data_IF_860637121516
#
_entry.id   IF_860637121516
#
_cell.length_a   1.000
_cell.length_b   1.000
_cell.length_c   1.000
_cell.angle_alpha   90.00
_cell.angle_beta   90.00
_cell.angle_gamma   90.00
#
_symmetry.space_group_name_H-M   'P 1'
#
loop_
_entity.id
_entity.type
_entity.pdbx_description
1 polymer ?
#
# COMPACT_ATOMS: atom_id res chain seq x y z
N UNK A 1 43.73 13.96 3.94
CA UNK A 1 42.87 14.95 4.37
C UNK A 1 41.56 14.33 4.56
N UNK A 2 40.84 14.54 5.35
CA UNK A 2 39.70 13.86 5.65
C UNK A 2 38.97 14.86 5.52
N UNK A 3 37.79 14.42 4.82
CA UNK A 3 36.37 15.41 4.08
C UNK A 3 35.04 14.68 4.78
N UNK A 4 34.99 15.13 5.74
CA UNK A 4 33.41 14.51 6.14
C UNK A 4 32.54 15.06 5.59
N UNK A 5 31.57 13.82 4.88
CA UNK A 5 30.25 13.86 4.52
C UNK A 5 29.17 14.00 5.93
N UNK A 6 28.50 15.17 5.80
CA UNK A 6 27.75 15.45 6.69
C UNK A 6 26.25 15.05 6.42
N UNK A 7 26.09 13.77 6.23
CA UNK A 7 24.48 13.60 6.04
C UNK A 7 23.63 13.75 7.28
N UNK A 8 23.15 15.05 6.11
CA UNK A 8 21.28 15.29 6.87
C UNK A 8 20.97 14.28 7.37
N UNK A 9 20.45 13.36 8.36
CA UNK A 9 19.65 12.29 8.56
C UNK A 9 18.35 12.94 8.68
N UNK A 10 17.72 12.81 7.63
CA UNK A 10 16.25 13.24 7.12
C UNK A 10 15.25 11.85 8.15
N UNK A 11 14.85 12.47 8.77
CA UNK A 11 13.43 11.67 9.76
C UNK A 11 12.41 12.12 8.89
N UNK A 12 11.83 10.60 8.15
CA UNK A 12 10.10 10.53 7.91
C UNK A 12 9.38 10.37 8.67
N UNK A 13 9.28 10.99 10.02
CA UNK A 13 8.20 10.58 10.39
C UNK A 13 7.95 12.31 11.21
N UNK A 14 8.29 13.00 10.63
CA UNK A 14 8.41 14.34 11.10
C UNK A 14 7.58 14.89 10.29
N UNK A 15 6.34 15.58 11.01
CA UNK A 15 5.50 15.69 10.43
C UNK A 15 5.47 17.44 10.23
N UNK A 16 5.59 17.89 9.21
CA UNK A 16 6.02 19.51 8.87
C UNK A 16 5.17 19.81 9.69
N UNK A 17 5.25 20.69 10.43
CA UNK A 17 4.72 21.78 11.07
C UNK A 17 4.73 23.28 10.72
N UNK A 18 4.82 23.31 8.98
CA UNK A 18 4.87 24.23 7.91
C UNK A 18 3.65 24.24 7.20
N UNK A 19 2.54 25.00 7.61
CA UNK A 19 1.44 25.19 6.45
C UNK A 19 1.84 25.36 4.97
N UNK A 20 2.02 24.19 4.20
CA UNK A 20 2.55 24.90 2.59
C UNK A 20 1.70 26.20 2.76
N UNK A 21 2.70 27.31 2.79
CA UNK A 21 1.55 28.21 1.45
C UNK A 21 1.64 27.77 -0.09
N UNK A 22 0.46 27.20 0.38
CA UNK A 22 0.31 26.60 -0.90
C UNK A 22 -0.15 28.22 -2.07
N UNK A 23 0.79 28.85 -2.60
CA UNK A 23 0.54 30.04 -3.17
C UNK A 23 -1.00 29.53 -4.43
N UNK A 24 -2.06 29.33 -3.87
CA UNK A 24 -2.94 29.05 -4.53
C UNK A 24 -3.02 30.70 -5.59
N UNK A 25 -2.58 30.81 -6.51
CA UNK A 25 -3.06 31.50 -8.13
C UNK A 25 -4.89 31.73 -7.88
N UNK A 26 -5.51 32.81 -7.22
CA UNK A 26 -6.81 32.64 -7.25
C UNK A 26 -6.88 33.39 -9.41
N UNK A 27 -7.10 32.09 -9.62
CA UNK A 27 -7.58 32.43 -10.83
C UNK A 27 -9.07 33.04 -10.76
N UNK A 28 -9.54 34.41 -10.38
CA UNK A 28 -10.95 34.54 -10.31
C UNK A 28 -11.02 34.97 -12.11
N UNK A 29 -11.36 33.73 -12.62
CA UNK A 29 -12.20 34.02 -14.36
C UNK A 29 -13.24 34.13 -14.18
N UNK A 30 -14.11 35.25 -14.73
CA UNK A 30 -15.31 35.67 -14.74
C UNK A 30 -16.16 35.31 -15.69
N UNK A 31 -15.10 34.30 -16.57
CA UNK A 31 -16.08 32.97 -17.14
C UNK A 31 -15.12 31.81 -16.52
N UNK A 32 -15.91 30.79 -16.33
CA UNK A 32 -15.46 29.60 -15.93
C UNK A 32 -14.39 28.82 -16.57
N UNK A 33 -13.90 27.41 -15.94
CA UNK A 33 -12.34 26.66 -17.26
C UNK A 33 -13.33 26.44 -18.59
N UNK A 34 -12.65 27.41 -19.09
CA UNK A 34 -13.34 26.69 -20.74
C UNK A 34 -12.23 25.37 -20.83
N UNK A 35 -13.27 24.42 -20.45
CA UNK A 35 -13.03 22.84 -20.64
C UNK A 35 -13.01 22.78 -22.11
N UNK A 36 -12.50 22.81 -22.85
CA UNK A 36 -12.44 22.03 -24.40
C UNK A 36 -11.81 21.16 -24.47
N UNK A 37 -12.23 19.88 -23.78
CA UNK A 37 -11.86 18.61 -24.17
C UNK A 37 -10.38 18.11 -24.41
N UNK A 38 -9.52 17.93 -23.30
CA UNK A 38 -8.34 17.36 -23.66
C UNK A 38 -7.47 17.57 -24.30
N UNK A 39 -7.45 18.43 -25.31
CA UNK A 39 -6.59 18.70 -26.18
C UNK A 39 -5.20 19.63 -25.98
N UNK A 40 -4.17 19.03 -25.82
CA UNK A 40 -3.02 19.82 -26.17
C UNK A 40 -3.09 21.36 -26.51
N UNK A 41 -2.51 22.43 -26.21
CA UNK A 41 -2.13 23.34 -26.61
C UNK A 41 -1.27 22.86 -28.40
N UNK A 42 -1.79 22.55 -29.21
CA UNK A 42 -1.59 22.37 -30.90
C UNK A 42 -2.04 23.27 -31.64
N UNK A 43 -2.94 23.73 -31.06
CA UNK A 43 -3.63 25.35 -31.62
C UNK A 43 -3.17 26.81 -31.45
N UNK A 44 -2.87 27.29 -32.25
CA UNK A 44 -1.73 28.78 -31.86
C UNK A 44 -2.69 29.46 -31.83
N UNK A 45 -4.12 29.52 -32.08
CA UNK A 45 -5.26 30.21 -31.41
C UNK A 45 -5.60 30.57 -29.93
N UNK A 46 -5.66 28.98 -29.31
CA UNK A 46 -5.41 28.65 -28.14
C UNK A 46 -4.29 28.71 -27.40
N UNK A 47 -3.09 28.86 -27.98
CA UNK A 47 -2.07 29.58 -27.41
C UNK A 47 -1.86 30.26 -27.05
N UNK A 48 -2.34 31.43 -28.04
CA UNK A 48 -2.47 32.73 -28.22
C UNK A 48 -3.16 33.50 -27.42
N UNK A 49 -4.26 32.65 -27.17
CA UNK A 49 -5.55 33.06 -25.99
C UNK A 49 -5.01 32.76 -24.55
N UNK A 50 -4.49 31.77 -24.39
CA UNK A 50 -4.07 31.09 -23.01
C UNK A 50 -3.04 32.29 -22.53
N UNK A 51 -1.97 32.97 -23.62
CA UNK A 51 -0.43 33.93 -23.39
C UNK A 51 -1.49 34.88 -23.06
N UNK A 52 -2.47 35.47 -23.69
CA UNK A 52 -3.40 36.89 -23.54
C UNK A 52 -3.85 36.94 -21.94
N UNK A 53 -4.09 35.48 -20.96
CA UNK A 53 -4.61 35.36 -19.82
C UNK A 53 -3.21 35.41 -18.80
N UNK A 54 -1.84 34.81 -19.63
CA UNK A 54 -0.85 35.20 -18.11
C UNK A 54 0.07 36.45 -18.69
N UNK A 55 -0.17 37.31 -19.63
CA UNK A 55 0.16 38.45 -19.84
C UNK A 55 -0.47 39.73 -19.17
N UNK A 56 -0.13 40.16 -18.09
CA UNK A 56 -0.50 41.31 -17.41
C UNK A 56 -0.60 42.76 -18.49
N UNK A 57 -2.10 43.80 -18.27
CA UNK A 57 -2.31 45.23 -18.71
C UNK A 57 -0.53 45.53 -18.22
N UNK A 58 -0.24 45.77 -17.24
CA UNK A 58 1.16 46.08 -17.53
C UNK A 58 2.18 45.66 -18.26
N UNK A 59 2.42 44.48 -18.73
CA UNK A 59 3.25 43.99 -19.46
C UNK A 59 2.54 43.63 -21.06
N UNK A 60 1.59 43.84 -21.41
CA UNK A 60 1.75 44.85 -22.84
C UNK A 60 1.65 46.19 -22.72
N UNK A 61 1.71 47.05 -21.68
CA UNK A 61 2.30 48.15 -21.40
C UNK A 61 3.58 48.27 -21.86
N UNK A 62 4.63 47.59 -21.06
CA UNK A 62 5.89 47.05 -21.26
C UNK A 62 6.38 46.56 -22.71
N UNK A 63 5.64 45.61 -23.61
CA UNK A 63 5.93 45.58 -24.77
C UNK A 63 5.52 46.20 -25.42
N UNK A 64 4.40 47.34 -25.61
CA UNK A 64 3.81 47.79 -26.48
C UNK A 64 5.06 49.27 -26.30
N UNK A 65 5.74 49.83 -25.48
CA UNK A 65 6.90 51.00 -25.52
C UNK A 65 8.22 49.86 -25.44
N UNK A 66 8.08 49.20 -26.13
CA UNK A 66 9.33 48.47 -26.63
C UNK A 66 9.47 48.37 -28.29
N UNK A 67 10.43 49.23 -28.46
CA UNK A 67 10.58 49.15 -30.33
C UNK A 67 10.81 48.13 -30.56
N UNK A 68 11.89 47.45 -29.92
CA UNK A 68 13.02 46.30 -30.20
C UNK A 68 12.02 44.63 -30.37
N UNK A 69 11.48 44.21 -32.05
CA UNK A 69 10.68 43.56 -32.32
C UNK A 69 11.28 41.78 -31.87
N UNK A 70 12.22 42.02 -31.58
CA UNK A 70 13.37 41.08 -30.71
C UNK A 70 13.08 40.21 -29.53
N UNK A 71 13.21 41.59 -28.92
CA UNK A 71 12.71 41.17 -27.51
C UNK A 71 11.56 41.06 -27.37
N UNK A 72 10.13 41.23 -27.85
CA UNK A 72 8.84 41.32 -27.55
C UNK A 72 8.69 39.74 -28.47
N UNK A 73 9.27 39.12 -29.45
CA UNK A 73 9.49 37.40 -29.88
C UNK A 73 10.02 36.63 -28.42
N UNK A 74 10.68 37.00 -27.95
CA UNK A 74 11.41 36.22 -27.47
C UNK A 74 10.77 35.62 -26.24
N UNK A 75 10.13 37.15 -25.17
CA UNK A 75 8.84 37.04 -24.68
C UNK A 75 7.86 36.40 -24.94
N UNK A 76 7.27 36.34 -26.56
CA UNK A 76 5.92 35.57 -26.74
C UNK A 76 6.84 34.05 -26.92
N UNK A 77 7.85 33.85 -26.97
CA UNK A 77 8.46 32.34 -27.21
C UNK A 77 8.81 31.74 -25.91
N UNK A 78 9.19 32.45 -24.66
CA UNK A 78 9.34 32.34 -23.33
C UNK A 78 7.41 32.15 -23.05
N UNK A 79 6.76 32.42 -23.07
CA UNK A 79 5.41 32.72 -22.68
C UNK A 79 4.61 31.01 -22.77
N UNK A 80 4.76 30.67 -24.78
CA UNK A 80 4.94 29.54 -25.31
C UNK A 80 5.13 28.70 -24.44
N UNK A 81 6.79 28.34 -24.12
CA UNK A 81 7.31 27.32 -23.43
C UNK A 81 7.05 27.03 -22.05
N UNK A 82 6.93 28.24 -21.53
CA UNK A 82 6.58 28.10 -20.14
C UNK A 82 5.17 27.25 -19.86
N UNK A 83 4.14 28.01 -20.54
CA UNK A 83 2.33 27.07 -21.38
C UNK A 83 2.51 25.65 -21.34
N UNK A 84 3.44 25.58 -22.25
CA UNK A 84 3.69 23.70 -22.51
C UNK A 84 4.16 23.29 -21.82
N UNK A 85 5.17 23.22 -20.83
CA UNK A 85 5.48 22.94 -19.47
C UNK A 85 4.55 22.96 -18.27
N UNK A 86 3.95 23.49 -18.42
CA UNK A 86 2.72 23.96 -17.32
C UNK A 86 2.26 22.66 -17.85
N UNK A 87 1.47 23.24 -19.01
CA UNK A 87 0.84 22.01 -19.46
C UNK A 87 1.03 20.67 -19.14
N UNK A 88 2.33 19.85 -19.67
CA UNK A 88 2.70 19.34 -19.37
C UNK A 88 2.95 18.09 -18.03
N UNK A 89 3.18 19.39 -17.07
CA UNK A 89 3.15 19.32 -15.66
C UNK A 89 1.81 18.83 -15.38
N UNK A 90 0.74 19.09 -15.51
CA UNK A 90 -0.47 19.07 -15.03
C UNK A 90 -1.10 17.52 -15.68
N UNK A 91 -1.06 17.37 -16.94
CA UNK A 91 -1.34 15.83 -17.99
C UNK A 91 0.01 14.95 -17.28
N UNK A 92 0.94 15.26 -16.56
CA UNK A 92 1.43 14.06 -15.85
C UNK A 92 1.05 13.53 -14.26
N UNK A 93 0.33 14.93 -13.89
CA UNK A 93 -0.17 14.82 -12.25
C UNK A 93 -1.67 14.39 -12.47
N UNK A 94 -1.73 14.47 -13.65
CA UNK A 94 -3.53 13.99 -13.89
C UNK A 94 -3.39 12.14 -13.73
N UNK A 95 -2.51 11.98 -14.84
CA UNK A 95 -1.97 10.34 -14.61
C UNK A 95 -1.76 9.87 -14.03
N UNK A 96 -0.74 10.66 -12.94
CA UNK A 96 -0.13 9.78 -11.31
C UNK A 96 -1.58 9.77 -10.48
N UNK A 97 -2.72 10.68 -10.40
CA UNK A 97 -3.27 11.10 -10.05
C UNK A 97 -4.79 9.88 -10.27
N UNK A 98 -4.87 9.41 -11.67
CA UNK A 98 -5.45 7.71 -11.79
C UNK A 98 -4.89 6.53 -11.24
N UNK A 99 -3.53 7.10 -11.25
CA UNK A 99 -2.04 5.59 -10.87
C UNK A 99 -2.63 5.26 -9.42
N UNK A 100 -2.50 6.42 -8.53
CA UNK A 100 -2.92 6.30 -7.16
C UNK A 100 -4.25 6.17 -6.72
N UNK A 101 -5.21 6.42 -7.16
CA UNK A 101 -6.52 6.02 -7.20
C UNK A 101 -6.96 4.57 -7.62
N UNK A 102 -6.21 3.79 -8.50
CA UNK A 102 -6.84 2.91 -8.85
C UNK A 102 -5.40 1.80 -7.82
N UNK A 103 -4.50 2.34 -7.42
CA UNK A 103 -3.88 1.57 -6.38
C UNK A 103 -4.56 1.14 -4.84
N UNK A 104 -4.86 2.84 -4.84
CA UNK A 104 -5.74 2.60 -3.07
C UNK A 104 -7.27 1.63 -3.43
N UNK A 105 -7.54 1.45 -4.39
CA UNK A 105 -8.50 0.43 -4.49
C UNK A 105 -7.77 -0.79 -4.49
N UNK A 106 -6.87 -1.20 -5.31
CA UNK A 106 -6.51 -2.67 -4.95
C UNK A 106 -5.79 -2.73 -3.73
N UNK A 107 -5.55 -1.84 -2.72
CA UNK A 107 -5.25 -1.92 -1.53
C UNK A 107 -6.14 -2.37 -0.73
N UNK A 108 -7.59 -1.49 -0.67
CA UNK A 108 -8.56 -1.73 -0.06
C UNK A 108 -9.39 -3.16 -0.15
N UNK A 109 -9.02 -3.57 -1.52
CA UNK A 109 -9.86 -5.29 -2.09
C UNK A 109 -8.53 -6.08 -1.06
N UNK A 110 -7.41 -6.21 -1.17
CA UNK A 110 -6.16 -6.47 -0.30
C UNK A 110 -6.31 -6.93 1.28
N UNK A 111 -6.78 -5.33 1.89
CA UNK A 111 -7.27 -5.47 3.57
C UNK A 111 -8.43 -5.98 3.13
N UNK A 112 -9.24 -5.89 2.73
CA UNK A 112 -10.29 -6.51 3.03
C UNK A 112 -10.25 -8.73 2.85
N UNK A 113 -9.57 -8.84 2.01
CA UNK A 113 -8.90 -10.33 2.33
C UNK A 113 -8.08 -10.91 3.02
N UNK A 114 -7.55 -10.06 3.21
CA UNK A 114 -6.24 -10.13 4.93
C UNK A 114 -7.46 -10.27 6.08
N UNK A 115 -8.41 -9.56 5.99
CA UNK A 115 -9.05 -9.41 7.18
C UNK A 115 -10.09 -10.65 7.37
N UNK A 116 -10.51 -11.39 5.96
CA UNK A 116 -11.37 -12.40 6.10
C UNK A 116 -10.25 -13.94 6.44
N UNK A 117 -8.97 -13.77 6.29
CA UNK A 117 -8.04 -14.94 6.01
C UNK A 117 -7.50 -14.65 7.40
N UNK A 118 -7.63 -13.34 8.47
CA UNK A 118 -7.19 -14.03 9.43
C UNK A 118 -8.15 -14.05 10.35
N UNK A 119 -9.79 -14.12 9.81
CA UNK A 119 -10.93 -14.64 10.28
C UNK A 119 -10.38 -16.24 10.30
N UNK A 120 -10.87 -16.34 8.96
CA UNK A 120 -10.12 -18.20 8.53
C UNK A 120 -9.15 -18.87 9.99
N UNK A 121 -7.69 -18.47 10.07
CA UNK A 121 -6.84 -18.51 10.62
C UNK A 121 -7.32 -18.66 12.29
N UNK A 122 -8.04 -17.89 12.72
CA UNK A 122 -8.72 -17.95 13.86
C UNK A 122 -9.46 -19.00 13.95
N UNK A 123 -10.39 -19.45 13.31
CA UNK A 123 -11.31 -20.57 13.14
C UNK A 123 -10.78 -22.33 13.05
N UNK A 124 -9.42 -22.02 12.04
CA UNK A 124 -8.63 -23.03 11.73
C UNK A 124 -7.85 -23.39 13.29
N UNK A 125 -7.39 -22.37 14.04
CA UNK A 125 -6.80 -22.52 15.15
C UNK A 125 -7.98 -23.04 16.38
N UNK A 126 -9.11 -22.88 16.22
CA UNK A 126 -9.57 -23.20 17.34
C UNK A 126 -10.12 -25.00 16.80
N UNK A 127 -10.00 -25.31 15.70
CA UNK A 127 -10.11 -26.47 15.13
C UNK A 127 -8.84 -27.82 15.43
N UNK A 128 -7.70 -27.01 15.28
CA UNK A 128 -6.99 -27.69 15.41
C UNK A 128 -6.31 -27.49 17.13
N UNK A 129 -7.14 -26.59 17.91
CA UNK A 129 -6.62 -27.37 19.32
C UNK A 129 -7.82 -28.34 20.06
N UNK A 130 -9.28 -28.33 19.34
CA UNK A 130 -10.00 -29.21 19.67
C UNK A 130 -9.35 -30.37 19.37
N UNK A 131 -9.50 -30.88 17.80
CA UNK A 131 -8.56 -31.75 17.67
C UNK A 131 -7.58 -32.51 18.67
N UNK A 132 -6.16 -31.74 18.85
CA UNK A 132 -5.17 -31.80 19.49
C UNK A 132 -5.71 -32.14 21.27
N UNK A 133 -6.61 -31.91 21.59
CA UNK A 133 -7.49 -32.10 23.25
C UNK A 133 -8.55 -33.62 22.81
N UNK A 134 -8.56 -33.66 22.08
CA UNK A 134 -9.51 -35.06 21.53
C UNK A 134 -8.63 -36.09 21.43
N UNK A 135 -7.84 -36.05 20.40
CA UNK A 135 -6.60 -36.70 20.28
C UNK A 135 -5.59 -37.09 21.98
N UNK A 136 -5.36 -35.93 22.19
CA UNK A 136 -4.84 -36.11 23.80
C UNK A 136 -6.03 -37.04 24.81
N UNK A 137 -6.86 -37.08 24.57
CA UNK A 137 -8.10 -38.06 25.81
C UNK A 137 -7.88 -39.29 25.50
N UNK A 138 -8.24 -39.85 23.79
CA UNK A 138 -7.83 -40.98 23.56
C UNK A 138 -6.01 -41.44 24.25
N UNK A 139 -5.28 -40.99 23.67
CA UNK A 139 -4.13 -41.33 23.92
C UNK A 139 -4.18 -41.86 25.45
N UNK A 140 -4.71 -41.26 26.49
CA UNK A 140 -4.55 -41.14 27.77
C UNK A 140 -5.46 -42.70 28.14
N UNK A 141 -6.51 -42.64 27.64
CA UNK A 141 -7.75 -43.50 27.66
C UNK A 141 -6.90 -44.90 27.31
N UNK A 142 -5.80 -44.59 26.24
CA UNK A 142 -5.34 -46.19 25.20
C UNK A 142 -4.68 -46.09 26.51
N UNK A 143 -3.44 -45.62 26.80
CA UNK A 143 -2.36 -46.01 27.72
C UNK A 143 -3.12 -46.38 29.13
N UNK A 144 -3.80 -46.08 29.75
CA UNK A 144 -4.88 -46.94 30.69
C UNK A 144 -5.33 -48.50 30.68
N UNK A 145 -6.06 -48.71 29.10
CA UNK A 145 -6.55 -49.82 28.89
C UNK A 145 -5.43 -50.66 28.28
N UNK A 146 -4.06 -49.87 27.65
CA UNK A 146 -2.84 -51.22 27.88
C UNK A 146 -2.22 -51.40 29.04
N UNK A 147 -2.03 -50.50 29.97
CA UNK A 147 -1.59 -50.58 31.39
C UNK A 147 -2.42 -51.69 32.15
N UNK A 148 -3.68 -51.40 32.11
CA UNK A 148 -4.99 -52.52 32.91
C UNK A 148 -4.57 -54.31 32.12
N UNK A 149 -4.12 -54.33 30.52
CA UNK A 149 -4.10 -55.26 29.90
C UNK A 149 -2.85 -56.11 30.23
N UNK A 150 -1.87 -55.15 30.94
CA UNK A 150 -0.87 -55.26 31.08
C UNK A 150 -0.96 -56.54 32.36
N UNK A 151 -1.35 -55.75 33.38
CA UNK A 151 -1.70 -56.54 34.48
C UNK A 151 -2.18 -57.39 34.51
N UNK A 152 -3.58 -57.60 33.97
CA UNK A 152 -4.28 -58.72 33.64
C UNK A 152 -3.59 -59.50 33.10
N UNK A 153 -2.38 -59.52 32.22
CA UNK A 153 -1.33 -60.85 31.25
C UNK A 153 -0.99 -61.14 32.58
N UNK A 154 0.01 -60.49 33.66
CA UNK A 154 0.84 -60.88 34.44
C UNK A 154 -0.14 -61.50 35.34
N UNK A 155 -1.04 -61.56 35.71
CA UNK A 155 -1.70 -62.21 36.83
C UNK A 155 -2.55 -63.22 36.19
N UNK A 156 -2.73 -63.43 34.92
CA UNK A 156 -3.09 -64.43 34.22
C UNK A 156 -1.88 -65.61 34.10
N UNK A 157 -0.40 -65.23 33.69
CA UNK A 157 0.84 -66.08 34.03
C UNK A 157 0.80 -66.21 34.97
N UNK A 158 0.94 -65.59 36.09
CA UNK A 158 0.98 -66.23 37.70
C UNK A 158 0.03 -67.54 37.59
N UNK A 159 -1.14 -67.55 37.16
CA UNK A 159 -2.02 -68.61 37.93
C UNK A 159 -2.09 -69.69 36.66
N UNK A 160 -1.46 -69.19 35.79
CA UNK A 160 -0.81 -70.36 34.76
C UNK A 160 0.02 -71.46 35.25
N UNK A 161 1.27 -70.64 35.73
CA UNK A 161 2.60 -70.89 36.61
C UNK A 161 2.26 -72.15 37.68
N UNK A 162 1.42 -71.66 38.72
CA UNK A 162 1.11 -71.86 39.77
C UNK A 162 0.14 -73.37 39.50
N UNK A 163 -0.93 -73.57 38.62
CA UNK A 163 -1.79 -74.58 38.03
C UNK A 163 -0.77 -75.97 37.71
N UNK A 164 0.43 -75.06 36.81
CA UNK A 164 1.53 -76.14 36.00
C UNK A 164 2.28 -76.77 36.95
N UNK A 165 2.67 -75.87 37.83
CA UNK A 165 3.26 -76.38 39.50
C UNK A 165 2.41 -77.31 40.29
N UNK A 166 1.14 -77.27 40.49
CA UNK A 166 0.19 -78.41 41.21
C UNK A 166 0.64 -80.04 40.28
N UNK A 167 0.35 -79.52 38.67
CA UNK A 167 0.39 -80.65 38.14
C UNK A 167 1.61 -81.54 37.22
N UNK A 168 2.76 -81.25 38.39
CA UNK A 168 3.85 -82.18 38.32
C UNK A 168 4.19 -82.71 39.49
N UNK A 169 3.96 -83.99 39.89
CA UNK A 169 4.39 -84.87 40.61
C UNK A 169 5.61 -84.96 41.25
N UNK A 170 6.44 -84.50 42.45
CA UNK A 170 7.08 -85.28 42.59
C UNK A 170 7.44 -86.77 42.66
N UNK A 171 8.59 -86.85 41.10
CA UNK A 171 8.96 -88.15 41.32
C UNK A 171 9.91 -88.93 42.59
#
# INVERSE_FOLDING_TARGET
MASSSSQKKIDLNAVPNVQPEIRCSSFLSQKGPLMTNGSVILDDAIAASVAKVIITPQDEKLLANRIDVEAINDSMTLSIQCASFVSNMARRLQVRGNEVQELRTQVLILQRRNRGLQQVNKELKKLVDSYANDMGKRYLELEMNTNRLREQYKSLLLEVQKSLKISRPEA
#
